data_IF_641281409694
#
_entry.id   IF_641281409694
#
_cell.length_a   1.000
_cell.length_b   1.000
_cell.length_c   1.000
_cell.angle_alpha   90.00
_cell.angle_beta   90.00
_cell.angle_gamma   90.00
#
_symmetry.space_group_name_H-M   'P 1'
#
loop_
_entity.id
_entity.type
_entity.pdbx_description
1 polymer ?
#
# COMPACT_ATOMS: atom_id res chain seq x y z
N UNK A 1 -78.23 -28.10 -45.86
CA UNK A 1 -76.94 -28.35 -45.16
C UNK A 1 -75.80 -27.49 -44.89
N UNK A 2 -76.19 -26.70 -43.91
CA UNK A 2 -75.49 -26.08 -43.05
C UNK A 2 -74.39 -26.60 -42.01
N UNK A 3 -73.11 -26.80 -41.28
CA UNK A 3 -72.98 -27.37 -40.28
C UNK A 3 -73.00 -26.04 -38.90
N UNK A 4 -72.91 -26.74 -38.06
CA UNK A 4 -72.59 -25.34 -37.09
C UNK A 4 -71.40 -24.97 -36.69
N UNK A 5 -70.98 -24.11 -36.15
CA UNK A 5 -69.18 -23.86 -35.90
C UNK A 5 -69.11 -24.39 -34.15
N UNK A 6 -68.16 -24.53 -34.65
CA UNK A 6 -67.24 -25.01 -33.59
C UNK A 6 -67.22 -24.18 -32.11
N UNK A 7 -67.35 -25.19 -31.18
CA UNK A 7 -67.13 -24.68 -29.92
C UNK A 7 -65.84 -23.84 -29.17
N UNK A 8 -66.06 -23.30 -28.24
CA UNK A 8 -64.83 -22.34 -27.84
C UNK A 8 -63.73 -23.89 -27.01
N UNK A 9 -62.80 -23.51 -27.70
CA UNK A 9 -61.38 -24.44 -26.62
C UNK A 9 -61.00 -23.35 -25.99
N UNK A 10 -61.47 -24.07 -24.45
CA UNK A 10 -61.09 -23.29 -23.24
C UNK A 10 -59.64 -23.58 -22.67
N UNK A 11 -58.65 -22.55 -22.90
CA UNK A 11 -57.48 -22.40 -23.20
C UNK A 11 -57.51 -22.27 -21.26
N UNK A 12 -56.82 -23.60 -20.74
CA UNK A 12 -56.51 -23.62 -19.02
C UNK A 12 -55.29 -22.90 -18.67
N UNK A 13 -55.23 -21.92 -18.51
CA UNK A 13 -54.06 -20.67 -18.34
C UNK A 13 -53.67 -21.72 -17.15
N UNK A 14 -52.32 -22.35 -17.58
CA UNK A 14 -50.79 -23.25 -16.53
C UNK A 14 -50.77 -21.89 -15.60
N UNK A 15 -50.90 -22.21 -14.44
CA UNK A 15 -50.46 -21.39 -13.31
C UNK A 15 -49.16 -21.51 -13.64
N UNK A 16 -48.22 -20.16 -14.15
CA UNK A 16 -47.00 -20.08 -13.78
C UNK A 16 -46.89 -20.06 -12.17
N UNK A 17 -46.09 -21.01 -12.04
CA UNK A 17 -45.88 -20.86 -10.23
C UNK A 17 -43.94 -19.90 -10.63
N UNK A 18 -44.53 -18.67 -10.09
CA UNK A 18 -44.01 -17.99 -9.78
C UNK A 18 -42.71 -18.97 -8.78
N UNK A 19 -41.62 -18.98 -9.16
CA UNK A 19 -39.79 -18.82 -8.68
C UNK A 19 -40.30 -17.73 -7.50
N UNK A 20 -39.65 -17.86 -6.43
CA UNK A 20 -39.30 -16.64 -5.64
C UNK A 20 -37.84 -15.67 -6.47
N UNK A 21 -38.59 -14.77 -7.02
CA UNK A 21 -37.51 -14.17 -7.50
C UNK A 21 -35.93 -13.61 -5.66
N UNK A 22 -35.20 -14.52 -6.42
CA UNK A 22 -33.98 -14.40 -5.39
C UNK A 22 -33.92 -12.99 -5.15
N UNK A 23 -34.39 -12.51 -4.10
CA UNK A 23 -33.72 -11.28 -3.56
C UNK A 23 -31.96 -11.10 -3.30
N UNK A 24 -31.46 -10.78 -4.22
CA UNK A 24 -29.98 -10.52 -3.48
C UNK A 24 -29.89 -9.41 -3.14
N UNK A 25 -30.18 -9.80 -1.69
CA UNK A 25 -29.68 -8.85 -0.62
C UNK A 25 -28.42 -8.61 -0.49
N UNK A 26 -28.17 -7.59 0.02
CA UNK A 26 -26.60 -6.81 -0.42
C UNK A 26 -26.50 -6.99 0.79
N UNK A 27 -24.87 -7.65 1.12
CA UNK A 27 -24.89 -8.31 2.43
C UNK A 27 -24.82 -6.77 3.45
N UNK A 28 -24.87 -6.92 5.15
CA UNK A 28 -25.13 -5.96 5.87
C UNK A 28 -24.23 -6.67 7.35
N UNK A 29 -23.71 -5.22 7.71
CA UNK A 29 -22.64 -5.61 8.76
C UNK A 29 -24.22 -6.07 9.72
N UNK A 30 -23.29 -7.00 10.43
CA UNK A 30 -23.53 -7.92 11.63
C UNK A 30 -22.92 -7.63 12.91
N UNK A 31 -22.14 -7.52 12.80
CA UNK A 31 -21.31 -7.29 13.98
C UNK A 31 -19.97 -6.72 13.57
N UNK A 32 -19.16 -5.55 14.79
CA UNK A 32 -18.20 -4.97 14.48
C UNK A 32 -16.89 -5.48 15.43
N UNK A 33 -16.03 -6.29 14.62
CA UNK A 33 -14.83 -6.27 15.36
C UNK A 33 -14.09 -5.69 15.72
N UNK A 34 -13.17 -5.49 16.97
CA UNK A 34 -12.02 -4.11 17.48
C UNK A 34 -11.09 -4.46 16.14
N UNK A 35 -10.61 -3.10 16.01
CA UNK A 35 -8.79 -3.25 15.58
C UNK A 35 -9.29 -1.84 14.28
N UNK A 36 -8.13 -1.44 13.65
CA UNK A 36 -8.45 -0.70 12.51
C UNK A 36 -7.96 -1.51 11.10
N UNK A 37 -8.62 -1.65 10.13
CA UNK A 37 -9.48 -0.56 10.25
C UNK A 37 -11.16 -0.69 10.00
N UNK A 38 -11.45 -1.40 10.96
CA UNK A 38 -12.86 -1.66 11.03
C UNK A 38 -13.43 -2.52 10.63
N UNK A 39 -12.61 -3.92 11.13
CA UNK A 39 -13.34 -5.18 10.36
C UNK A 39 -14.68 -5.63 10.99
N UNK A 40 -15.58 -5.91 10.28
CA UNK A 40 -17.18 -6.37 10.65
C UNK A 40 -17.00 -8.24 9.58
N UNK A 41 -18.16 -8.43 10.73
CA UNK A 41 -18.91 -9.85 10.33
C UNK A 41 -19.87 -9.25 9.06
N UNK A 42 -20.05 -9.89 8.29
CA UNK A 42 -21.35 -9.49 7.37
C UNK A 42 -22.37 -10.52 7.27
N UNK A 43 -23.58 -10.43 7.04
CA UNK A 43 -24.56 -11.15 6.54
C UNK A 43 -24.53 -12.59 6.03
N UNK A 44 -23.35 -12.09 5.43
CA UNK A 44 -23.02 -13.43 3.99
C UNK A 44 -21.65 -14.51 4.58
N UNK A 45 -21.88 -14.17 6.24
CA UNK A 45 -20.40 -14.71 6.82
C UNK A 45 -19.38 -14.17 6.63
N UNK A 46 -19.14 -13.37 5.75
CA UNK A 46 -17.78 -13.04 5.62
C UNK A 46 -17.19 -12.03 6.74
N UNK A 47 -15.65 -11.94 6.88
CA UNK A 47 -15.21 -10.77 7.38
C UNK A 47 -14.48 -9.88 6.78
N UNK A 48 -14.86 -8.50 6.66
CA UNK A 48 -14.24 -7.41 6.06
C UNK A 48 -14.46 -5.89 6.45
N UNK A 49 -13.82 -5.09 5.54
CA UNK A 49 -13.49 -3.74 6.07
C UNK A 49 -15.28 -3.01 6.35
N UNK A 50 -15.25 -2.34 6.45
CA UNK A 50 -16.53 -1.49 7.26
C UNK A 50 -16.56 -0.08 7.48
N UNK A 51 -16.81 1.09 6.92
CA UNK A 51 -16.75 2.67 7.01
C UNK A 51 -17.69 2.51 8.54
N UNK A 52 -18.61 2.03 8.32
CA UNK A 52 -19.61 1.89 9.63
C UNK A 52 -18.83 1.72 10.63
N UNK A 53 -18.17 0.28 11.09
CA UNK A 53 -17.71 -0.11 11.89
C UNK A 53 -16.11 0.84 12.25
N UNK A 54 -15.60 1.15 11.41
CA UNK A 54 -14.42 2.16 11.63
C UNK A 54 -14.62 3.31 11.98
N UNK A 55 -15.85 4.31 11.81
CA UNK A 55 -16.03 5.36 12.31
C UNK A 55 -16.57 4.86 13.91
N UNK A 56 -17.49 3.57 14.00
CA UNK A 56 -18.29 3.85 15.74
C UNK A 56 -16.97 3.57 16.67
N UNK A 57 -16.20 2.45 16.29
CA UNK A 57 -14.53 2.59 16.37
C UNK A 57 -13.51 3.49 17.01
N UNK A 58 -14.02 4.89 16.31
CA UNK A 58 -13.14 5.79 16.36
C UNK A 58 -11.82 6.39 15.47
N UNK A 59 -12.13 5.49 14.22
CA UNK A 59 -11.61 5.91 12.88
C UNK A 59 -10.63 7.38 12.70
N UNK A 60 -11.72 8.09 12.45
CA UNK A 60 -11.03 9.29 12.42
C UNK A 60 -9.84 9.77 13.72
N UNK A 61 -10.14 9.41 15.08
CA UNK A 61 -8.94 9.42 15.42
C UNK A 61 -8.15 8.66 15.27
N UNK A 62 -8.09 7.18 14.62
CA UNK A 62 -7.23 6.44 13.85
C UNK A 62 -6.57 7.45 13.27
N UNK A 63 -6.97 8.05 11.92
CA UNK A 63 -6.38 8.79 10.85
C UNK A 63 -6.26 9.66 11.21
N UNK A 64 -6.32 10.59 12.37
CA UNK A 64 -5.78 11.87 12.67
C UNK A 64 -4.32 11.40 13.20
N UNK A 65 -4.13 9.98 14.21
CA UNK A 65 -2.92 9.74 14.60
C UNK A 65 -1.83 9.10 13.48
N UNK A 66 -2.08 8.43 12.40
CA UNK A 66 -1.88 8.22 11.44
C UNK A 66 -0.97 9.32 10.24
N UNK A 67 -2.30 10.54 10.34
CA UNK A 67 -1.60 11.76 9.54
C UNK A 67 -0.65 12.55 10.24
N UNK A 68 -0.76 12.47 11.62
CA UNK A 68 0.58 13.03 12.35
C UNK A 68 1.63 12.12 12.46
N UNK A 69 1.53 10.64 12.79
CA UNK A 69 2.69 9.80 12.67
C UNK A 69 3.57 9.91 11.29
N UNK A 70 2.67 10.57 10.60
CA UNK A 70 3.45 11.02 8.98
C UNK A 70 4.05 12.43 8.73
N UNK A 71 3.28 13.57 9.59
CA UNK A 71 3.75 14.59 9.44
C UNK A 71 5.20 14.81 9.75
N UNK A 72 6.51 15.07 9.26
CA UNK A 72 7.67 15.06 9.18
C UNK A 72 7.81 16.14 8.41
N UNK A 73 8.83 17.19 9.28
CA UNK A 73 9.25 18.35 8.79
C UNK A 73 11.41 18.14 8.90
N UNK A 74 11.54 18.89 7.63
CA UNK A 74 13.41 18.79 7.28
C UNK A 74 13.49 19.60 7.78
N UNK A 75 14.52 20.19 8.15
CA UNK A 75 15.64 21.05 8.45
C UNK A 75 17.09 21.33 7.67
N UNK A 76 17.18 19.86 6.31
CA UNK A 76 18.40 20.15 5.57
C UNK A 76 19.57 19.42 6.68
N UNK A 77 19.34 18.78 7.59
CA UNK A 77 20.06 17.76 8.28
C UNK A 77 19.29 16.55 8.89
N UNK A 78 17.89 17.15 9.55
CA UNK A 78 17.03 16.38 10.28
C UNK A 78 16.03 16.03 9.83
N UNK A 79 14.94 15.22 9.69
CA UNK A 79 13.35 15.09 9.53
C UNK A 79 12.78 15.16 11.53
N UNK A 80 12.16 16.27 11.69
CA UNK A 80 11.58 15.69 13.15
C UNK A 80 10.02 15.89 12.79
N UNK A 81 9.21 15.06 13.58
CA UNK A 81 8.18 14.86 13.90
C UNK A 81 7.50 15.69 14.98
N UNK A 82 6.58 16.81 14.77
CA UNK A 82 6.16 17.39 15.93
C UNK A 82 5.16 16.63 16.72
N UNK A 83 4.57 16.00 16.35
CA UNK A 83 2.87 15.53 17.26
C UNK A 83 3.90 14.20 18.25
N UNK A 84 5.19 13.14 17.08
CA UNK A 84 5.23 12.43 18.27
C UNK A 84 6.86 12.06 18.73
N UNK A 85 7.35 13.19 18.23
CA UNK A 85 9.22 13.10 18.76
C UNK A 85 9.97 12.77 17.83
N UNK A 86 9.82 11.80 17.03
CA UNK A 86 10.26 10.94 16.33
C UNK A 86 11.20 11.58 15.28
N UNK A 87 12.35 11.14 15.47
CA UNK A 87 13.41 11.98 14.47
C UNK A 87 14.17 10.93 13.41
N UNK A 88 14.42 11.24 12.19
CA UNK A 88 15.82 10.25 11.11
C UNK A 88 16.07 11.31 10.56
N UNK A 89 17.74 11.26 10.05
CA UNK A 89 18.54 11.50 9.21
C UNK A 89 17.78 12.17 8.29
N UNK A 90 17.82 13.51 7.62
CA UNK A 90 17.34 14.06 5.98
C UNK A 90 17.46 13.00 5.15
N UNK A 91 17.07 12.63 4.01
CA UNK A 91 17.40 12.05 3.18
C UNK A 91 17.79 12.26 2.28
N UNK A 92 17.47 13.69 1.67
CA UNK A 92 17.65 14.79 1.15
C UNK A 92 19.38 15.09 1.35
N UNK A 93 19.28 15.86 2.65
CA UNK A 93 21.07 15.82 3.39
C UNK A 93 21.81 14.28 2.76
N UNK A 94 21.48 13.21 3.02
CA UNK A 94 22.36 11.66 2.67
C UNK A 94 22.68 11.94 0.77
N UNK A 95 21.98 11.82 0.73
CA UNK A 95 21.98 11.97 -1.17
C UNK A 95 22.41 13.06 -1.34
N UNK A 96 22.73 14.19 -0.86
CA UNK A 96 23.73 15.25 -1.51
C UNK A 96 25.05 15.02 -0.81
N UNK A 97 25.35 14.22 0.38
CA UNK A 97 26.71 13.94 0.88
C UNK A 97 27.56 12.75 0.17
N UNK A 98 26.43 11.86 0.10
CA UNK A 98 26.96 10.45 -0.92
C UNK A 98 27.33 11.01 -2.50
N UNK A 99 26.29 12.19 -2.89
CA UNK A 99 26.95 12.70 -4.51
C UNK A 99 28.26 13.46 -4.30
N UNK A 100 28.44 14.10 -3.81
CA UNK A 100 29.34 14.96 -3.27
C UNK A 100 31.29 14.04 -2.97
N UNK A 101 30.89 13.14 -2.17
CA UNK A 101 31.36 11.96 -1.74
C UNK A 101 32.04 11.31 -2.85
N UNK A 102 30.75 11.02 -3.90
CA UNK A 102 30.89 9.70 -4.98
C UNK A 102 32.16 10.92 -5.92
N UNK A 103 31.61 11.91 -6.55
CA UNK A 103 32.46 13.29 -6.95
C UNK A 103 34.09 13.08 -6.19
N UNK A 104 34.06 13.20 -5.58
CA UNK A 104 35.68 13.08 -4.62
C UNK A 104 36.33 12.30 -4.99
N UNK A 105 35.86 10.95 -4.66
CA UNK A 105 35.93 9.56 -4.76
C UNK A 105 36.57 9.55 -6.54
N UNK A 106 35.63 9.91 -7.65
CA UNK A 106 35.99 10.09 -9.25
C UNK A 106 37.04 10.46 -9.27
N UNK A 107 37.50 11.81 -9.13
CA UNK A 107 38.81 12.97 -8.98
C UNK A 107 39.59 12.30 -8.47
N UNK A 108 39.48 11.52 -7.25
CA UNK A 108 40.66 11.17 -6.16
C UNK A 108 41.62 9.70 -6.68
N UNK A 109 40.80 9.32 -7.10
CA UNK A 109 40.51 7.56 -7.70
C UNK A 109 41.31 7.82 -9.34
N UNK A 110 40.61 8.95 -10.33
CA UNK A 110 41.06 8.68 -11.47
C UNK A 110 40.02 8.20 -12.34
N UNK A 111 39.49 7.49 -11.53
CA UNK A 111 38.16 6.46 -12.10
C UNK A 111 37.18 7.04 -12.89
N UNK A 112 36.80 6.40 -14.72
CA UNK A 112 36.16 7.04 -15.28
C UNK A 112 34.42 5.96 -15.11
N UNK A 113 34.85 4.56 -14.17
CA UNK A 113 33.56 3.95 -14.22
C UNK A 113 33.26 3.40 -12.45
N UNK A 114 31.99 2.92 -12.86
CA UNK A 114 31.75 2.41 -11.11
C UNK A 114 32.09 1.44 -10.50
N UNK A 115 32.72 0.79 -11.52
CA UNK A 115 33.39 -0.71 -10.83
C UNK A 115 34.71 -0.45 -10.68
N UNK A 116 35.47 0.61 -10.97
CA UNK A 116 36.90 1.34 -10.49
C UNK A 116 36.50 1.84 -9.28
N UNK A 117 35.63 2.79 -9.21
CA UNK A 117 35.28 3.36 -8.20
C UNK A 117 34.97 2.88 -7.05
N UNK A 118 34.13 1.50 -7.30
CA UNK A 118 34.11 0.92 -6.16
C UNK A 118 35.42 -0.17 -5.47
N UNK A 119 36.41 -0.40 -6.12
CA UNK A 119 37.51 -1.12 -5.88
C UNK A 119 38.15 0.14 -5.34
N UNK A 120 37.97 1.30 -5.71
CA UNK A 120 38.78 2.70 -5.03
C UNK A 120 38.46 3.23 -3.82
N UNK A 121 36.95 2.81 -3.11
CA UNK A 121 36.42 3.17 -2.14
C UNK A 121 36.96 1.76 -1.10
N UNK A 122 36.78 0.53 -1.84
CA UNK A 122 37.11 -0.31 -0.74
C UNK A 122 38.40 -0.43 -0.58
N UNK A 123 39.66 0.09 -1.37
CA UNK A 123 40.60 0.33 -0.87
C UNK A 123 41.12 1.45 0.03
N UNK A 124 40.56 2.80 -0.02
CA UNK A 124 40.26 3.77 0.72
C UNK A 124 40.10 3.40 2.01
N UNK A 125 39.23 2.44 2.51
CA UNK A 125 38.48 2.18 3.21
C UNK A 125 39.01 1.04 4.24
N UNK A 126 40.12 0.63 3.87
CA UNK A 126 40.54 -0.73 4.26
C UNK A 126 40.16 -1.89 3.90
N UNK A 127 39.00 -2.31 3.00
CA UNK A 127 38.45 -3.31 2.84
C UNK A 127 39.11 -4.32 2.16
N UNK A 128 40.32 -3.81 1.42
CA UNK A 128 40.92 -4.93 0.47
C UNK A 128 42.70 -4.68 0.73
N UNK A 129 43.32 -5.42 0.81
CA UNK A 129 44.68 -5.72 1.28
C UNK A 129 45.78 -4.86 0.29
N UNK A 130 46.99 -4.22 0.47
CA UNK A 130 47.24 -3.39 -0.49
C UNK A 130 47.87 -3.90 -1.62
N UNK A 131 48.55 -5.36 -1.33
CA UNK A 131 48.70 -5.91 -2.73
C UNK A 131 47.16 -5.70 -3.45
N UNK A 132 46.00 -5.79 -3.14
CA UNK A 132 44.66 -5.83 -3.79
C UNK A 132 44.85 -4.40 -4.24
N UNK A 133 45.10 -3.61 -3.76
CA UNK A 133 44.77 -2.08 -4.22
C UNK A 133 46.09 -1.94 -5.04
N UNK A 134 47.61 -2.18 -5.06
CA UNK A 134 48.41 -1.72 -6.17
C UNK A 134 47.56 -2.44 -7.41
N UNK A 135 47.03 -3.77 -7.34
CA UNK A 135 47.09 -4.61 -8.75
C UNK A 135 45.78 -3.54 -9.57
N UNK A 136 45.30 -2.72 -8.88
CA UNK A 136 43.68 -1.96 -9.37
C UNK A 136 44.96 -0.76 -9.59
N UNK A 137 45.91 -0.21 -9.34
CA UNK A 137 46.63 0.79 -9.36
C UNK A 137 46.62 2.39 -8.45
N UNK A 138 45.69 1.78 -7.18
CA UNK A 138 45.75 2.81 -6.30
C UNK A 138 46.26 2.40 -4.80
#
# INVERSE_FOLDING_TARGET
MNAPPPAPVVTVASEAVATPEQVNEEPFVVECYEGTPGPALWSDGTTSFSQWCFDQLGGERYLEGERQANAFECDGVTCRNPYTGGSYPDPAAIASDVEVRSRADAEASGCATGGCLEAYRACRDGLVSGDGCAYWGF
#
